data_IF_594936996528
#
_entry.id   IF_594936996528
#
_cell.length_a   1.000
_cell.length_b   1.000
_cell.length_c   1.000
_cell.angle_alpha   90.00
_cell.angle_beta   90.00
_cell.angle_gamma   90.00
#
_symmetry.space_group_name_H-M   'P 1'
#
loop_
_entity.id
_entity.type
_entity.pdbx_description
1 polymer ?
#
# COMPACT_ATOMS: atom_id res chain seq x y z
N UNK A 1 -10.86 35.07 20.71
CA UNK A 1 -10.61 33.93 19.34
C UNK A 1 -10.42 32.59 19.34
N UNK A 2 -11.00 31.91 19.40
CA UNK A 2 -10.95 30.35 19.11
C UNK A 2 -10.57 30.04 17.67
N UNK A 3 -9.60 29.08 17.46
CA UNK A 3 -9.26 28.32 16.57
C UNK A 3 -10.85 27.54 16.11
N UNK A 4 -10.90 27.94 14.69
CA UNK A 4 -11.92 27.13 13.81
C UNK A 4 -11.88 26.16 13.34
N UNK A 5 -10.85 25.25 13.16
CA UNK A 5 -10.14 24.32 13.13
C UNK A 5 -8.61 24.26 12.22
N UNK A 6 -8.32 23.21 11.89
CA UNK A 6 -6.98 22.40 11.08
C UNK A 6 -7.38 22.24 9.46
N UNK A 7 -7.00 22.54 8.82
CA UNK A 7 -6.77 22.14 7.52
C UNK A 7 -5.36 21.74 6.86
N UNK A 8 -5.26 20.20 6.77
CA UNK A 8 -4.21 19.62 6.32
C UNK A 8 -4.40 19.33 4.67
N UNK A 9 -3.63 20.44 4.16
CA UNK A 9 -2.91 20.35 2.88
C UNK A 9 -2.14 19.86 2.59
N UNK A 10 -1.31 19.39 1.07
CA UNK A 10 -0.31 18.95 0.80
C UNK A 10 -0.41 17.87 0.98
N UNK A 11 -1.24 16.41 1.12
CA UNK A 11 -1.17 15.33 1.16
C UNK A 11 -0.48 14.68 0.40
N UNK A 12 0.38 13.49 0.69
CA UNK A 12 1.05 12.49 -0.92
C UNK A 12 1.15 11.35 0.15
N UNK A 13 0.07 10.71 0.41
CA UNK A 13 -0.24 9.53 0.80
C UNK A 13 0.36 8.10 -0.08
N UNK A 14 1.07 7.55 0.54
CA UNK A 14 2.07 6.39 0.19
C UNK A 14 2.55 6.09 1.30
N UNK A 15 3.61 4.82 0.52
CA UNK A 15 4.03 4.08 1.75
C UNK A 15 4.87 3.11 0.93
N UNK A 16 5.41 2.08 1.64
CA UNK A 16 6.40 0.86 1.04
C UNK A 16 5.37 -0.70 1.22
N UNK A 17 5.46 -1.64 0.48
CA UNK A 17 4.88 -2.87 1.07
C UNK A 17 6.03 -3.78 0.69
N UNK A 18 6.10 -4.65 1.13
CA UNK A 18 7.10 -5.67 1.66
C UNK A 18 7.38 -6.90 1.44
N UNK A 19 6.50 -8.02 0.48
CA UNK A 19 6.10 -9.58 0.44
C UNK A 19 7.65 -10.24 0.64
N UNK A 20 7.02 -11.56 1.22
CA UNK A 20 8.32 -12.24 0.73
C UNK A 20 8.52 -12.61 -1.26
N UNK A 21 9.56 -12.48 -1.43
CA UNK A 21 10.03 -12.79 -2.96
C UNK A 21 9.72 -14.04 -3.12
N UNK A 22 8.61 -13.97 -4.17
CA UNK A 22 8.33 -15.25 -5.27
C UNK A 22 8.55 -15.00 -6.33
N UNK A 23 8.34 -16.12 -7.23
CA UNK A 23 8.84 -16.05 -8.73
C UNK A 23 8.13 -15.21 -9.70
N UNK A 24 9.08 -14.92 -10.30
CA UNK A 24 7.97 -13.69 -11.47
C UNK A 24 7.12 -14.37 -12.10
N UNK A 25 6.95 -15.71 -12.22
CA UNK A 25 5.50 -16.14 -12.77
C UNK A 25 4.49 -15.98 -12.27
N UNK A 26 4.83 -16.30 -10.77
CA UNK A 26 3.75 -16.05 -9.55
C UNK A 26 2.94 -14.75 -9.68
N UNK A 27 4.02 -13.41 -9.45
CA UNK A 27 3.65 -12.24 -9.24
C UNK A 27 5.02 -11.50 -9.97
N UNK A 28 4.57 -10.51 -10.58
CA UNK A 28 5.45 -9.44 -11.69
C UNK A 28 5.54 -8.12 -11.19
N UNK A 29 5.84 -7.93 -10.14
CA UNK A 29 6.08 -6.64 -9.83
C UNK A 29 6.43 -5.70 -10.67
N UNK A 30 7.16 -5.99 -11.15
CA UNK A 30 8.14 -5.47 -12.59
C UNK A 30 7.15 -5.07 -13.09
N UNK A 31 6.45 -5.69 -13.90
CA UNK A 31 5.27 -5.61 -14.80
C UNK A 31 4.55 -4.63 -14.63
N UNK A 32 3.91 -5.03 -13.54
CA UNK A 32 2.44 -3.95 -12.78
C UNK A 32 3.21 -2.69 -12.73
N UNK A 33 4.50 -1.99 -12.28
CA UNK A 33 5.07 -1.17 -11.79
C UNK A 33 5.23 -0.49 -13.60
N UNK A 34 6.04 -1.19 -14.22
CA UNK A 34 6.35 -0.85 -15.97
C UNK A 34 4.92 -0.39 -16.56
N UNK A 35 4.19 -0.93 -16.25
CA UNK A 35 2.95 -0.29 -16.85
C UNK A 35 1.92 0.56 -16.06
N UNK A 36 2.31 0.71 -15.17
CA UNK A 36 1.70 1.80 -14.23
C UNK A 36 0.20 1.94 -13.77
N UNK A 37 -0.28 0.79 -13.80
CA UNK A 37 -1.89 0.61 -13.60
C UNK A 37 -2.10 0.37 -11.90
N UNK A 38 -3.40 1.66 -12.12
CA UNK A 38 -4.01 2.32 -10.67
C UNK A 38 -4.78 0.22 -10.60
N UNK A 39 -4.03 0.17 -9.37
CA UNK A 39 -4.68 -1.23 -8.32
C UNK A 39 -5.54 -0.82 -7.49
N UNK A 40 -6.68 -1.62 -6.87
CA UNK A 40 -7.03 -1.53 -5.97
C UNK A 40 -6.48 -2.38 -4.71
N UNK A 41 -6.33 -1.62 -3.61
CA UNK A 41 -5.31 -2.49 -2.22
C UNK A 41 -6.58 -2.76 -1.32
N UNK A 42 -6.74 -4.14 -1.28
CA UNK A 42 -7.65 -4.54 0.22
C UNK A 42 -6.16 -5.62 0.93
N UNK A 43 -5.73 -5.23 1.97
CA UNK A 43 -4.79 -5.92 2.62
C UNK A 43 -5.79 -6.20 3.78
N UNK A 44 -6.22 -7.55 4.34
CA UNK A 44 -6.50 -8.01 5.60
C UNK A 44 -5.76 -8.94 6.45
N UNK A 45 -5.30 -7.87 7.82
CA UNK A 45 -4.71 -8.77 8.46
C UNK A 45 -5.32 -9.11 9.47
N UNK A 46 -5.24 -10.84 9.64
CA UNK A 46 -6.12 -11.45 10.15
C UNK A 46 -5.75 -12.17 11.26
N UNK A 47 -6.26 -11.55 12.89
CA UNK A 47 -6.52 -12.99 13.82
C UNK A 47 -7.78 -13.56 14.30
N UNK A 48 -7.78 -13.64 15.20
CA UNK A 48 -9.26 -14.36 15.52
C UNK A 48 -10.30 -13.24 15.33
N UNK A 49 -11.04 -14.10 14.92
CA UNK A 49 -12.77 -13.30 14.95
C UNK A 49 -12.94 -12.16 16.17
N UNK A 50 -12.57 -10.98 15.87
CA UNK A 50 -13.08 -9.70 16.69
C UNK A 50 -11.50 -8.62 16.81
N UNK A 51 -10.69 -9.01 15.61
CA UNK A 51 -9.36 -8.95 15.74
C UNK A 51 -8.81 -8.87 14.60
N UNK A 52 -9.58 -8.34 13.28
CA UNK A 52 -9.06 -8.09 11.76
C UNK A 52 -8.99 -6.69 11.69
N UNK A 53 -7.92 -5.98 11.16
CA UNK A 53 -7.71 -5.20 10.74
C UNK A 53 -7.80 -5.12 8.84
N UNK A 54 -8.67 -4.18 8.52
CA UNK A 54 -8.94 -3.92 6.51
C UNK A 54 -8.37 -2.52 6.43
N UNK A 55 -7.47 -2.74 5.50
CA UNK A 55 -6.93 -1.61 5.01
C UNK A 55 -7.01 -1.54 3.42
N UNK A 56 -7.76 -0.65 3.17
CA UNK A 56 -8.64 -0.43 1.72
C UNK A 56 -8.32 1.24 1.33
N UNK A 57 -7.61 0.50 -0.17
CA UNK A 57 -7.65 2.24 -1.08
C UNK A 57 -7.98 1.36 -2.53
N UNK A 58 -8.69 2.63 -3.62
CA UNK A 58 -9.37 2.29 -4.57
C UNK A 58 -8.26 2.97 -5.60
N UNK A 59 -7.51 3.11 -5.93
CA UNK A 59 -6.50 3.52 -6.60
C UNK A 59 -5.03 3.85 -5.89
N UNK A 60 -4.17 3.09 -6.18
CA UNK A 60 -2.73 2.68 -5.96
C UNK A 60 -2.50 2.79 -7.18
N UNK A 61 -0.78 3.10 -7.44
CA UNK A 61 0.55 2.97 -8.51
C UNK A 61 1.57 2.58 -7.88
N UNK A 62 2.43 1.81 -8.27
CA UNK A 62 3.31 1.19 -7.37
C UNK A 62 4.56 1.85 -8.04
N UNK A 63 5.41 2.11 -7.55
CA UNK A 63 6.99 3.08 -8.10
C UNK A 63 7.77 1.61 -7.84
N UNK A 64 9.39 2.17 -8.70
CA UNK A 64 9.99 1.32 -8.83
C UNK A 64 10.38 0.27 -7.55
N UNK A 65 10.02 -1.00 -7.93
CA UNK A 65 10.10 -2.10 -7.19
C UNK A 65 11.70 -2.23 -7.06
N UNK A 66 12.30 -2.97 -5.60
CA UNK A 66 13.59 -2.73 -5.55
C UNK A 66 13.80 -4.51 -4.34
N UNK A 67 15.00 -5.13 -4.67
CA UNK A 67 14.91 -6.63 -3.42
C UNK A 67 15.38 -5.80 -2.41
N UNK A 68 14.77 -6.17 -1.55
CA UNK A 68 14.87 -6.21 -0.10
C UNK A 68 15.88 -7.30 0.39
N UNK A 69 15.44 -7.54 2.09
CA UNK A 69 16.27 -8.35 2.88
C UNK A 69 15.40 -8.44 4.28
N UNK A 70 14.48 -9.72 4.96
CA UNK A 70 13.92 -9.17 6.30
C UNK A 70 14.23 -10.16 6.92
N UNK A 71 15.36 -10.31 7.73
CA UNK A 71 16.22 -11.71 8.44
C UNK A 71 16.48 -13.43 7.52
N UNK A 72 17.18 -12.83 6.39
CA UNK A 72 17.62 -13.67 5.42
C UNK A 72 16.43 -13.99 4.46
N UNK A 73 15.47 -13.58 4.65
CA UNK A 73 14.85 -13.48 3.55
C UNK A 73 14.35 -12.88 2.48
N UNK A 74 14.47 -13.18 1.05
CA UNK A 74 14.65 -12.18 0.20
C UNK A 74 13.19 -11.57 -0.24
N UNK A 75 13.17 -10.00 0.03
CA UNK A 75 11.96 -9.08 -0.05
C UNK A 75 11.85 -8.88 -1.34
N UNK A 76 10.38 -8.70 -1.76
CA UNK A 76 10.16 -6.87 -2.62
C UNK A 76 10.22 -5.94 -1.95
N UNK A 77 11.09 -5.16 -1.60
CA UNK A 77 10.74 -3.53 -1.47
C UNK A 77 9.52 -3.03 -2.23
N UNK A 78 8.38 -2.67 -2.47
CA UNK A 78 7.50 -1.83 -3.20
C UNK A 78 7.20 -0.53 -2.73
N UNK A 79 7.26 0.32 -3.04
CA UNK A 79 7.41 1.86 -3.14
C UNK A 79 5.71 2.13 -3.90
N UNK A 80 4.50 2.83 -3.38
CA UNK A 80 3.29 2.83 -3.69
C UNK A 80 3.16 4.27 -3.12
N UNK A 81 2.34 4.87 -4.15
CA UNK A 81 1.03 6.26 -4.24
C UNK A 81 -0.17 5.79 -4.28
N UNK A 82 -0.84 6.89 -3.47
CA UNK A 82 -2.09 6.48 -3.72
C UNK A 82 -2.76 7.69 -5.03
N UNK A 83 -3.27 7.38 -6.16
CA UNK A 83 -3.61 8.28 -7.02
C UNK A 83 -5.05 8.07 -7.01
N UNK A 84 -5.35 9.58 -7.53
CA UNK A 84 -7.15 10.08 -8.34
C UNK A 84 -7.44 11.07 -7.27
N UNK A 85 -8.99 10.97 -7.10
CA UNK A 85 -9.49 12.29 -6.78
C UNK A 85 -9.44 11.93 -5.20
N UNK A 86 -10.09 10.61 -4.70
CA UNK A 86 -10.20 10.03 -3.24
C UNK A 86 -8.82 9.27 -3.36
N UNK A 87 -7.43 10.10 -2.91
CA UNK A 87 -6.34 9.47 -2.46
C UNK A 87 -6.58 9.20 -0.84
N UNK A 88 -7.05 8.42 -0.51
CA UNK A 88 -7.37 8.00 1.34
C UNK A 88 -7.10 6.07 1.18
N UNK A 89 -6.86 6.06 2.51
CA UNK A 89 -6.63 5.20 3.14
C UNK A 89 -7.67 4.78 4.00
N UNK A 90 -9.01 3.41 4.34
CA UNK A 90 -9.86 3.52 4.94
C UNK A 90 -9.35 2.10 6.10
N UNK A 91 -8.99 2.43 7.21
CA UNK A 91 -8.54 1.64 8.11
C UNK A 91 -9.66 1.38 8.99
N UNK A 92 -10.10 -0.11 8.83
CA UNK A 92 -11.13 -0.37 9.54
C UNK A 92 -11.46 -1.85 10.77
N UNK A 93 -11.30 -1.62 11.72
CA UNK A 93 -11.21 -2.94 12.40
C UNK A 93 -12.87 -3.32 13.02
N UNK A 94 -12.28 -4.84 13.35
CA UNK A 94 -13.89 -5.58 12.78
C UNK A 94 -13.63 -6.91 13.81
#
# INVERSE_FOLDING_TARGET
>A
DAVKGFFITGRDPGGTIDPEACTLGEKNFWTDWANSYAQEVSITISGAVGNVVRITSSGMVLAAPAYGDRDGILTYDIPFKLVGDDNEFSIVFK
#
